data_IF_761720355301
#
_entry.id   IF_761720355301
#
_cell.length_a   1.000
_cell.length_b   1.000
_cell.length_c   1.000
_cell.angle_alpha   90.00
_cell.angle_beta   90.00
_cell.angle_gamma   90.00
#
_symmetry.space_group_name_H-M   'P 1'
#
loop_
_entity.id
_entity.type
_entity.pdbx_description
1 polymer ?
#
# COMPACT_ATOMS: atom_id res chain seq x y z
N UNK A 1 6.80 0.94 36.18
CA UNK A 1 7.31 -0.45 35.27
C UNK A 1 6.10 -1.25 35.23
N UNK A 2 5.12 -1.76 36.72
CA UNK A 2 4.21 -2.63 36.13
C UNK A 2 3.35 -2.28 34.85
N UNK A 3 2.87 -1.15 34.53
CA UNK A 3 2.05 -0.97 33.68
C UNK A 3 2.63 -0.95 32.28
N UNK A 4 4.04 -1.05 32.40
CA UNK A 4 4.77 -0.79 31.24
C UNK A 4 5.11 -2.79 30.65
N UNK A 5 5.23 -2.95 31.18
CA UNK A 5 5.46 -4.63 31.48
C UNK A 5 4.34 -5.13 30.86
N UNK A 6 2.52 -4.27 31.54
CA UNK A 6 1.54 -5.29 30.92
C UNK A 6 1.51 -4.92 29.87
N UNK A 7 1.89 -3.89 29.55
CA UNK A 7 1.91 -3.45 27.57
C UNK A 7 2.69 -4.05 26.80
N UNK A 8 3.80 -4.61 27.09
CA UNK A 8 4.79 -5.37 26.62
C UNK A 8 4.76 -6.85 26.73
N UNK A 9 3.54 -7.70 27.28
CA UNK A 9 3.09 -8.51 27.38
C UNK A 9 1.83 -8.87 26.47
N UNK A 10 0.84 -7.70 26.55
CA UNK A 10 0.02 -7.77 25.77
C UNK A 10 0.02 -7.62 24.00
N UNK A 11 1.46 -7.07 24.09
CA UNK A 11 2.09 -7.05 22.51
C UNK A 11 2.02 -8.07 22.11
N UNK A 12 3.19 -9.07 23.09
CA UNK A 12 3.78 -10.04 22.64
C UNK A 12 2.88 -11.33 22.51
N UNK A 13 1.56 -11.04 23.43
CA UNK A 13 0.57 -11.68 23.14
C UNK A 13 -0.29 -11.57 22.20
N UNK A 14 -0.67 -10.59 21.53
CA UNK A 14 -1.11 -9.98 20.04
C UNK A 14 -0.59 -10.31 19.37
N UNK A 15 0.85 -10.12 19.18
CA UNK A 15 1.62 -11.23 17.98
C UNK A 15 1.92 -12.68 18.08
N UNK A 16 1.84 -13.14 19.36
CA UNK A 16 1.67 -14.26 19.78
C UNK A 16 -0.05 -15.36 19.08
N UNK A 17 -0.97 -14.50 19.53
CA UNK A 17 -2.50 -14.28 19.10
C UNK A 17 -2.29 -14.18 17.54
N UNK A 18 -1.36 -13.82 16.72
CA UNK A 18 -1.23 -13.73 14.90
C UNK A 18 -0.16 -14.65 14.42
N UNK A 19 0.52 -15.30 15.81
CA UNK A 19 1.36 -16.09 14.73
C UNK A 19 0.23 -17.57 15.38
N UNK A 20 -0.41 -17.38 16.16
CA UNK A 20 -1.68 -18.53 16.48
C UNK A 20 -3.04 -18.27 15.20
N UNK A 21 -2.51 -17.88 14.92
CA UNK A 21 -3.94 -17.74 14.12
C UNK A 21 -4.39 -18.82 13.22
N UNK A 22 -4.49 -20.14 13.72
CA UNK A 22 -5.27 -21.33 13.00
C UNK A 22 -6.23 -20.94 11.64
N UNK A 23 -6.35 -21.65 10.90
CA UNK A 23 -6.74 -21.69 9.68
C UNK A 23 -8.74 -21.26 9.83
N UNK A 24 -8.71 -21.79 11.28
CA UNK A 24 -10.21 -21.73 11.43
C UNK A 24 -11.05 -20.59 11.83
N UNK A 25 -10.14 -19.17 12.50
CA UNK A 25 -11.11 -18.37 12.93
C UNK A 25 -11.36 -17.32 11.66
N UNK A 26 -10.90 -17.51 10.57
CA UNK A 26 -11.33 -16.77 9.44
C UNK A 26 -12.68 -17.41 9.11
N UNK A 27 -13.85 -16.77 9.96
CA UNK A 27 -15.02 -17.13 9.67
C UNK A 27 -15.91 -16.35 8.68
N UNK A 28 -15.60 -15.52 8.09
CA UNK A 28 -16.00 -14.33 7.23
C UNK A 28 -15.02 -14.20 6.35
N UNK A 29 -13.69 -14.86 6.33
CA UNK A 29 -13.02 -15.11 5.30
C UNK A 29 -13.43 -16.16 3.84
N UNK A 30 -14.07 -17.04 4.66
CA UNK A 30 -14.72 -18.43 4.26
C UNK A 30 -15.96 -18.04 3.32
N UNK A 31 -16.83 -17.10 4.41
CA UNK A 31 -17.81 -16.98 3.89
C UNK A 31 -17.83 -15.61 2.88
N UNK A 32 -16.52 -15.06 2.50
CA UNK A 32 -16.39 -14.02 1.36
C UNK A 32 -16.00 -15.30 0.47
N UNK A 33 -14.75 -16.26 0.49
CA UNK A 33 -14.66 -17.53 -0.52
C UNK A 33 -16.12 -17.64 -1.10
N UNK A 34 -16.94 -17.81 -0.06
CA UNK A 34 -18.19 -19.30 -0.18
C UNK A 34 -19.05 -18.09 -1.26
N UNK A 35 -19.06 -16.89 -0.91
CA UNK A 35 -19.67 -15.64 -1.61
C UNK A 35 -19.38 -15.24 -2.86
N UNK A 36 -18.06 -15.42 -3.21
CA UNK A 36 -17.57 -15.51 -4.47
C UNK A 36 -17.19 -17.10 -5.30
N UNK A 37 -18.22 -17.91 -5.23
CA UNK A 37 -18.79 -19.12 -5.45
C UNK A 37 -19.02 -19.16 -6.39
N UNK A 38 -18.40 -19.42 -7.79
CA UNK A 38 -19.12 -18.98 -9.01
C UNK A 38 -18.11 -18.20 -9.94
N UNK A 39 -16.86 -17.58 -9.55
CA UNK A 39 -15.62 -17.60 -10.14
C UNK A 39 -14.86 -17.85 -10.15
N UNK A 40 -14.55 -18.69 -11.62
CA UNK A 40 -13.41 -19.67 -11.79
C UNK A 40 -11.75 -19.17 -11.53
N UNK A 41 -11.71 -18.07 -11.89
CA UNK A 41 -10.50 -16.88 -11.83
C UNK A 41 -10.27 -17.50 -9.69
N UNK A 42 -11.25 -17.41 -9.07
CA UNK A 42 -10.95 -17.30 -7.68
C UNK A 42 -10.63 -18.70 -7.01
N UNK A 43 -11.35 -19.55 -7.67
CA UNK A 43 -11.71 -21.15 -7.44
C UNK A 43 -9.81 -21.40 -7.50
N UNK A 44 -9.36 -21.12 -8.63
CA UNK A 44 -7.99 -21.47 -8.96
C UNK A 44 -6.80 -20.97 -7.61
N UNK A 45 -7.08 -19.85 -7.03
CA UNK A 45 -7.11 -18.91 -5.96
C UNK A 45 -6.84 -19.97 -4.63
N UNK A 46 -8.24 -20.80 -4.55
CA UNK A 46 -8.56 -21.20 -2.96
C UNK A 46 -7.70 -22.56 -3.37
N UNK A 47 -7.18 -22.95 -4.17
CA UNK A 47 -6.19 -24.01 -4.22
C UNK A 47 -4.64 -23.70 -3.79
N UNK A 48 -4.44 -22.29 -4.34
CA UNK A 48 -3.46 -22.16 -4.07
C UNK A 48 -3.05 -21.14 -2.39
N UNK A 49 -3.99 -20.65 -2.06
CA UNK A 49 -4.36 -20.36 -0.69
C UNK A 49 -3.83 -21.17 0.23
N UNK A 50 -4.38 -22.62 0.14
CA UNK A 50 -4.05 -23.80 1.06
C UNK A 50 -2.40 -23.86 1.62
N UNK A 51 -1.91 -23.73 0.17
CA UNK A 51 -0.56 -23.93 0.63
C UNK A 51 0.09 -22.49 1.12
N UNK A 52 -0.07 -22.91 2.60
CA UNK A 52 0.48 -21.50 3.90
C UNK A 52 1.46 -20.93 3.19
N UNK A 53 1.31 -19.30 3.32
CA UNK A 53 2.71 -18.39 3.11
C UNK A 53 2.16 -17.15 3.67
N UNK A 54 3.41 -16.45 4.36
CA UNK A 54 2.32 -15.03 5.07
C UNK A 54 2.01 -13.92 4.38
N UNK A 55 2.58 -13.84 3.13
CA UNK A 55 1.80 -13.03 1.96
C UNK A 55 0.07 -13.00 1.79
N UNK A 56 -0.02 -14.69 1.60
CA UNK A 56 -1.24 -14.57 1.50
C UNK A 56 -1.99 -14.61 2.46
N UNK A 57 -2.15 -14.74 3.87
CA UNK A 57 -2.36 -14.38 4.98
C UNK A 57 -3.06 -13.42 5.55
N UNK A 58 -2.17 -12.02 4.87
CA UNK A 58 -1.99 -10.58 4.99
C UNK A 58 -2.98 -9.59 4.29
N UNK A 59 -2.98 -10.70 2.61
CA UNK A 59 -3.96 -10.51 1.97
C UNK A 59 -5.35 -10.56 1.85
N UNK A 60 -5.68 -11.86 2.94
CA UNK A 60 -6.86 -12.38 3.37
C UNK A 60 -7.24 -11.77 4.28
N UNK A 61 -6.43 -11.15 5.17
CA UNK A 61 -6.83 -10.67 6.45
C UNK A 61 -7.52 -9.01 6.15
N UNK A 62 -6.77 -8.00 5.33
CA UNK A 62 -7.33 -7.28 5.04
C UNK A 62 -8.75 -7.10 4.32
N UNK A 63 -9.01 -8.16 3.80
CA UNK A 63 -10.39 -8.35 2.98
C UNK A 63 -11.53 -8.62 3.79
N UNK A 64 -10.85 -9.57 4.85
CA UNK A 64 -11.95 -9.98 6.10
C UNK A 64 -12.15 -8.87 6.64
N UNK A 65 -10.96 -7.85 7.59
CA UNK A 65 -11.65 -6.49 7.89
C UNK A 65 -12.42 -5.68 7.45
N UNK A 66 -12.05 -5.78 5.73
CA UNK A 66 -13.68 -4.86 5.16
C UNK A 66 -14.70 -5.40 5.17
N UNK A 67 -14.98 -7.14 5.11
CA UNK A 67 -15.82 -7.45 5.47
C UNK A 67 -16.81 -6.81 7.06
N UNK A 68 -15.75 -7.63 8.13
CA UNK A 68 -16.44 -6.94 9.31
C UNK A 68 -16.59 -5.66 9.70
N UNK A 69 -16.39 -4.40 8.94
CA UNK A 69 -16.43 -3.12 8.76
C UNK A 69 -18.08 -2.78 7.77
N UNK A 70 -18.21 -3.40 7.14
CA UNK A 70 -19.25 -3.67 6.12
C UNK A 70 -20.41 -3.68 6.94
N UNK A 71 -20.49 -4.96 7.75
CA UNK A 71 -21.30 -5.51 8.95
C UNK A 71 -21.79 -4.21 9.51
N UNK A 72 -21.92 -3.80 9.71
CA UNK A 72 -22.29 -2.21 10.44
C UNK A 72 -21.87 -1.12 10.31
N UNK A 73 -21.41 -0.73 8.89
CA UNK A 73 -21.36 0.51 8.08
C UNK A 73 -22.57 0.66 6.75
N UNK A 74 -24.01 1.29 7.49
CA UNK A 74 -24.68 0.92 6.82
C UNK A 74 -24.76 2.18 5.38
N UNK A 75 -24.02 3.09 5.76
CA UNK A 75 -23.79 4.09 4.73
C UNK A 75 -23.20 3.48 3.51
N UNK A 76 -22.01 3.04 3.66
CA UNK A 76 -21.16 2.25 2.96
C UNK A 76 -21.42 1.10 1.89
N UNK A 77 -22.45 0.08 2.63
CA UNK A 77 -23.00 -1.30 2.92
C UNK A 77 -23.37 -1.56 1.02
N UNK A 78 -24.48 -0.52 0.70
CA UNK A 78 -24.63 -0.97 -0.98
C UNK A 78 -23.38 -0.40 -1.93
N UNK A 79 -22.28 0.21 -1.26
CA UNK A 79 -21.26 0.09 -2.41
C UNK A 79 -20.19 -1.44 -2.44
N UNK A 80 -20.30 -1.77 -0.98
CA UNK A 80 -19.50 -2.85 -0.82
C UNK A 80 -19.89 -4.26 -1.50
N UNK A 81 -21.33 -4.11 -1.57
CA UNK A 81 -22.29 -5.12 -1.87
C UNK A 81 -21.96 -5.05 -3.57
N UNK A 82 -22.19 -3.92 -4.32
CA UNK A 82 -22.07 -3.63 -5.39
C UNK A 82 -20.30 -4.47 -5.89
N UNK A 83 -19.51 -4.06 -5.44
CA UNK A 83 -18.06 -4.29 -5.57
C UNK A 83 -18.00 -5.98 -5.48
N UNK A 84 -18.55 -6.58 -4.40
CA UNK A 84 -18.77 -7.98 -4.77
C UNK A 84 -19.32 -8.69 -5.33
N UNK A 85 -20.30 -8.00 -6.41
CA UNK A 85 -21.22 -8.45 -7.38
C UNK A 85 -20.47 -8.31 -8.96
N UNK A 86 -19.31 -7.25 -8.60
CA UNK A 86 -18.73 -7.04 -10.24
C UNK A 86 -17.52 -7.82 -9.80
N UNK A 87 -16.92 -8.24 -8.73
CA UNK A 87 -15.87 -9.84 -8.38
C UNK A 87 -16.59 -10.92 -8.86
N UNK A 88 -17.64 -10.99 -8.68
CA UNK A 88 -18.28 -12.29 -8.74
C UNK A 88 -18.73 -12.46 -10.36
N UNK A 89 -19.58 -11.66 -10.98
CA UNK A 89 -19.15 -11.43 -12.38
C UNK A 89 -18.04 -11.24 -13.32
N UNK A 90 -17.63 -10.72 -12.72
CA UNK A 90 -16.10 -10.29 -13.70
C UNK A 90 -15.16 -11.74 -14.18
N UNK A 91 -14.96 -11.14 -15.18
CA UNK A 91 -13.93 -12.34 -16.20
C UNK A 91 -12.53 -11.66 -16.49
N UNK A 92 -12.52 -10.71 -15.77
CA UNK A 92 -11.00 -9.93 -16.13
C UNK A 92 -10.50 -9.60 -14.89
N UNK A 93 -8.85 -10.45 -14.66
CA UNK A 93 -8.22 -10.37 -13.80
C UNK A 93 -7.66 -8.47 -13.61
N UNK A 94 -7.65 -7.87 -14.28
CA UNK A 94 -7.48 -6.69 -13.75
C UNK A 94 -9.10 -5.77 -13.21
N UNK A 95 -10.16 -6.09 -13.88
CA UNK A 95 -11.45 -5.59 -12.88
C UNK A 95 -11.11 -6.27 -11.08
N UNK A 96 -11.06 -7.43 -11.14
CA UNK A 96 -11.15 -8.25 -10.03
C UNK A 96 -9.90 -8.12 -8.94
N UNK A 97 -9.24 -7.74 -9.20
CA UNK A 97 -7.57 -6.94 -8.96
C UNK A 97 -8.06 -5.71 -8.37
N UNK A 98 -8.51 -4.97 -9.18
CA UNK A 98 -8.81 -3.25 -9.21
C UNK A 98 -10.01 -3.22 -7.79
N UNK A 99 -10.62 -3.81 -8.07
CA UNK A 99 -12.26 -3.83 -6.99
C UNK A 99 -11.89 -4.69 -5.81
N UNK A 100 -10.68 -5.71 -5.91
CA UNK A 100 -10.20 -5.94 -4.41
C UNK A 100 -9.17 -5.26 -3.80
N UNK A 101 -8.50 -4.18 -4.04
CA UNK A 101 -7.59 -2.86 -4.06
C UNK A 101 -8.78 -1.88 -3.09
N UNK A 102 -9.60 -1.47 -3.91
CA UNK A 102 -10.65 -0.40 -3.40
C UNK A 102 -11.39 -1.12 -1.80
N UNK A 103 -11.69 -2.53 -2.00
CA UNK A 103 -11.69 -3.48 -0.87
C UNK A 103 -10.62 -3.14 0.20
N UNK A 104 -9.64 -3.20 0.16
CA UNK A 104 -8.77 -3.00 0.95
C UNK A 104 -8.35 -1.52 1.51
N UNK A 105 -8.25 -0.91 0.30
CA UNK A 105 -8.21 0.76 0.58
C UNK A 105 -9.19 1.04 1.96
N UNK A 106 -10.72 0.27 1.46
CA UNK A 106 -11.69 0.95 2.01
C UNK A 106 -11.40 0.20 3.69
N UNK A 107 -11.07 -0.68 4.05
CA UNK A 107 -10.51 -1.22 5.07
C UNK A 107 -9.62 -0.21 6.01
N UNK A 108 -8.78 0.20 5.32
CA UNK A 108 -7.65 0.29 5.95
C UNK A 108 -7.93 2.26 6.29
N UNK A 109 -8.68 2.41 5.15
CA UNK A 109 -9.25 3.79 5.37
C UNK A 109 -10.43 4.18 6.64
N UNK A 110 -11.52 3.15 6.74
CA UNK A 110 -12.51 3.10 7.43
C UNK A 110 -11.68 2.67 9.00
N UNK A 111 -10.39 2.41 9.08
CA UNK A 111 -9.66 2.18 10.34
C UNK A 111 -8.58 3.60 10.92
N UNK A 112 -8.80 4.88 9.90
CA UNK A 112 -7.75 5.80 10.18
C UNK A 112 -9.59 7.02 10.87
N UNK A 113 -8.92 7.86 11.05
CA UNK A 113 -9.67 9.39 11.14
C UNK A 113 -10.71 9.95 9.91
N UNK A 114 -10.11 9.02 8.14
CA UNK A 114 -10.57 9.22 7.37
C UNK A 114 -11.95 8.32 7.78
N UNK A 115 -12.19 7.69 8.22
CA UNK A 115 -13.31 6.53 8.10
C UNK A 115 -14.14 6.74 8.77
N UNK A 116 -14.28 8.01 9.53
CA UNK A 116 -15.65 8.95 10.30
C UNK A 116 -16.53 9.39 9.76
N UNK A 117 -16.26 9.97 8.47
CA UNK A 117 -16.74 10.86 7.33
C UNK A 117 -17.10 9.92 5.51
N UNK A 118 -16.28 8.89 5.69
CA UNK A 118 -15.66 8.12 4.12
C UNK A 118 -16.75 8.00 3.83
N UNK A 119 -17.16 8.12 2.75
CA UNK A 119 -18.29 7.48 1.57
C UNK A 119 -17.64 7.51 0.47
N UNK A 120 -17.99 5.79 -0.25
CA UNK A 120 -17.56 5.62 -1.31
C UNK A 120 -18.53 6.08 -2.51
N UNK A 121 -17.57 6.13 -3.30
CA UNK A 121 -17.93 6.59 -4.86
C UNK A 121 -18.82 5.34 -5.35
N UNK A 122 -19.60 5.09 -6.62
CA UNK A 122 -19.94 4.35 -7.72
C UNK A 122 -19.16 4.94 -8.98
N UNK A 123 -18.72 3.65 -9.58
CA UNK A 123 -17.98 4.18 -11.00
C UNK A 123 -19.19 4.94 -11.78
N UNK A 124 -20.19 5.30 -11.62
CA UNK A 124 -20.93 5.87 -12.32
C UNK A 124 -20.64 7.53 -12.40
N UNK A 125 -19.96 8.09 -11.63
CA UNK A 125 -19.69 9.71 -11.20
C UNK A 125 -18.39 9.47 -11.15
N UNK A 126 -18.39 10.07 -12.38
CA UNK A 126 -16.88 11.05 -13.10
C UNK A 126 -16.17 11.61 -11.46
N UNK A 127 -14.74 11.10 -10.81
CA UNK A 127 -14.52 11.83 -9.62
C UNK A 127 -13.76 10.75 -9.11
N UNK A 128 -13.08 10.75 -7.57
CA UNK A 128 -11.89 9.60 -7.01
C UNK A 128 -12.90 8.03 -6.52
N UNK A 129 -12.39 7.47 -6.04
CA UNK A 129 -13.21 6.18 -5.56
C UNK A 129 -13.66 6.63 -4.08
N UNK A 130 -13.22 7.52 -3.37
CA UNK A 130 -13.34 7.74 -2.13
C UNK A 130 -13.32 9.79 -1.67
N UNK A 131 -14.49 9.89 -1.17
CA UNK A 131 -14.52 11.14 -0.49
C UNK A 131 -14.62 10.96 0.92
N UNK A 132 -14.15 11.77 1.45
CA UNK A 132 -14.16 12.12 3.28
C UNK A 132 -13.80 13.11 3.48
N UNK A 133 -14.87 14.02 4.51
CA UNK A 133 -14.58 15.34 5.32
C UNK A 133 -14.20 15.17 6.58
N UNK A 134 -13.00 15.88 6.80
CA UNK A 134 -12.07 16.12 7.98
C UNK A 134 -13.19 17.48 8.67
N UNK A 135 -13.90 16.88 9.58
CA UNK A 135 -14.56 18.39 10.62
C UNK A 135 -14.13 18.41 11.68
N UNK A 136 -13.30 19.95 11.64
CA UNK A 136 -12.59 20.28 13.13
C UNK A 136 -13.24 21.89 13.16
N UNK A 137 -13.23 22.06 14.38
CA UNK A 137 -14.08 23.10 14.91
C UNK A 137 -14.45 24.32 13.64
N UNK A 138 -15.99 23.26 13.05
CA UNK A 138 -16.65 23.84 12.73
C UNK A 138 -16.21 24.72 11.18
N UNK A 139 -15.10 23.99 10.58
CA UNK A 139 -14.68 23.89 9.22
C UNK A 139 -14.54 22.42 8.57
N UNK A 140 -14.64 22.61 7.53
CA UNK A 140 -14.96 21.52 6.80
C UNK A 140 -13.79 21.06 5.62
N UNK A 141 -12.57 20.34 5.57
CA UNK A 141 -11.84 19.88 4.31
C UNK A 141 -12.56 18.21 3.99
N UNK A 142 -12.40 18.78 2.74
CA UNK A 142 -12.90 17.59 1.66
C UNK A 142 -11.45 17.26 1.55
N UNK A 143 -11.60 15.83 1.17
CA UNK A 143 -10.43 14.72 1.17
C UNK A 143 -11.10 13.93 -0.52
N UNK A 144 -10.38 14.00 -1.12
CA UNK A 144 -10.77 12.84 -2.16
C UNK A 144 -9.17 11.85 -2.32
N UNK A 145 -9.80 10.57 -2.79
CA UNK A 145 -8.45 9.45 -2.61
C UNK A 145 -8.94 8.51 -3.16
N UNK A 146 -8.36 8.50 -4.58
CA UNK A 146 -8.08 7.97 -5.46
C UNK A 146 -7.51 6.66 -5.60
N UNK A 147 -8.22 5.36 -5.91
CA UNK A 147 -7.17 4.13 -6.03
C UNK A 147 -6.45 3.49 -7.07
N UNK A 148 -5.32 3.06 -7.18
CA UNK A 148 -4.86 2.19 -7.92
C UNK A 148 -4.28 1.03 -7.51
N UNK A 149 -4.40 -0.31 -8.18
CA UNK A 149 -3.84 -1.46 -7.85
C UNK A 149 -3.11 -1.73 -9.43
N UNK A 150 -1.94 -1.83 -9.17
CA UNK A 150 -0.90 -2.11 -10.12
C UNK A 150 -1.03 -3.24 -10.09
N UNK A 151 -1.20 -3.51 -11.72
CA UNK A 151 -1.03 -5.35 -11.59
C UNK A 151 0.58 -5.41 -12.87
N UNK A 152 1.32 -5.91 -12.21
CA UNK A 152 2.73 -6.78 -12.67
C UNK A 152 2.14 -7.32 -14.15
N UNK A 153 2.97 -8.28 -15.02
CA UNK A 153 3.28 -8.80 -15.77
C UNK A 153 2.81 -10.52 -15.48
N UNK A 154 1.83 -11.04 -15.56
CA UNK A 154 1.52 -12.74 -15.69
C UNK A 154 2.27 -13.19 -16.75
N UNK A 155 3.33 -13.30 -17.16
CA UNK A 155 4.03 -14.27 -18.11
C UNK A 155 5.47 -13.86 -17.41
N UNK A 156 5.98 -15.44 -17.12
CA UNK A 156 7.11 -15.83 -16.36
C UNK A 156 8.38 -15.26 -17.20
N UNK A 157 8.14 -15.65 -18.71
CA UNK A 157 8.89 -15.56 -19.51
C UNK A 157 9.49 -14.02 -19.60
N UNK A 158 8.50 -12.97 -19.05
CA UNK A 158 8.53 -11.74 -19.80
C UNK A 158 8.75 -10.96 -18.40
N UNK A 159 9.03 -11.58 -16.98
CA UNK A 159 9.28 -11.31 -15.89
C UNK A 159 10.58 -11.92 -15.02
N UNK A 160 10.87 -12.73 -15.86
CA UNK A 160 12.34 -13.56 -14.73
C UNK A 160 13.43 -13.76 -16.30
N UNK A 161 14.50 -13.41 -15.34
CA UNK A 161 16.02 -13.87 -15.84
C UNK A 161 16.34 -14.59 -14.94
N UNK A 162 16.84 -15.98 -15.75
CA UNK A 162 17.67 -16.64 -15.37
C UNK A 162 19.22 -16.59 -15.14
N UNK A 163 19.75 -16.47 -14.30
CA UNK A 163 21.46 -15.77 -14.19
C UNK A 163 22.13 -17.60 -14.09
N UNK A 164 21.15 -18.73 -14.02
CA UNK A 164 21.81 -20.05 -14.05
C UNK A 164 21.53 -20.31 -12.40
N UNK A 165 22.28 -21.53 -12.36
CA UNK A 165 23.01 -22.63 -11.13
C UNK A 165 23.88 -22.61 -10.64
N UNK A 166 24.37 -22.27 -9.70
CA UNK A 166 26.26 -22.55 -9.20
C UNK A 166 25.82 -23.93 -8.12
N UNK A 167 26.63 -25.04 -8.74
CA UNK A 167 26.93 -26.09 -8.07
C UNK A 167 27.82 -26.70 -7.53
N UNK A 168 28.37 -26.56 -5.81
CA UNK A 168 28.89 -27.36 -5.34
C UNK A 168 28.98 -28.50 -4.94
N UNK A 169 29.24 -29.25 -4.27
CA UNK A 169 29.25 -30.53 -3.79
C UNK A 169 28.70 -30.78 -2.88
N UNK A 170 27.73 -29.59 -2.37
CA UNK A 170 27.08 -29.97 -1.05
C UNK A 170 25.62 -28.82 -1.04
N UNK A 171 26.03 -27.67 -2.15
CA UNK A 171 24.78 -26.69 -2.43
C UNK A 171 24.79 -26.54 -3.45
N UNK A 172 23.44 -26.23 -3.90
CA UNK A 172 23.26 -25.58 -5.25
C UNK A 172 22.34 -24.35 -5.24
N UNK A 173 22.49 -23.35 -5.50
CA UNK A 173 22.45 -22.02 -5.74
C UNK A 173 21.89 -21.52 -6.89
N UNK A 174 20.76 -21.59 -7.07
CA UNK A 174 19.83 -20.81 -8.48
C UNK A 174 19.75 -18.89 -8.59
N UNK A 175 20.27 -18.99 -9.14
CA UNK A 175 20.55 -17.08 -9.22
C UNK A 175 19.01 -16.68 -10.44
N UNK A 176 17.75 -16.30 -9.99
CA UNK A 176 17.04 -15.16 -10.87
C UNK A 176 17.07 -13.94 -10.13
N UNK A 177 16.89 -13.29 -11.23
CA UNK A 177 16.25 -11.70 -11.55
C UNK A 177 14.93 -11.57 -11.61
N UNK A 178 14.14 -10.70 -11.17
CA UNK A 178 12.45 -10.62 -11.13
C UNK A 178 12.37 -9.32 -11.71
N UNK A 179 11.74 -9.19 -13.07
CA UNK A 179 11.22 -7.67 -13.21
C UNK A 179 9.72 -7.24 -13.08
N UNK A 180 9.06 -6.87 -11.89
CA UNK A 180 7.91 -6.96 -11.60
C UNK A 180 6.58 -6.30 -12.64
N UNK A 181 6.78 -5.10 -12.93
CA UNK A 181 6.60 -4.65 -13.98
C UNK A 181 6.92 -5.22 -15.66
N UNK A 182 7.53 -6.39 -15.49
CA UNK A 182 7.76 -6.89 -16.98
C UNK A 182 9.42 -6.56 -17.59
N UNK A 183 10.08 -7.12 -18.43
CA UNK A 183 11.59 -6.83 -18.66
C UNK A 183 11.67 -5.48 -19.35
N UNK A 184 12.63 -4.74 -19.47
CA UNK A 184 12.95 -3.48 -20.25
C UNK A 184 12.98 -3.75 -21.41
N UNK A 185 12.17 -2.09 -22.21
CA UNK A 185 11.89 -2.15 -23.61
C UNK A 185 13.21 -1.53 -24.49
N UNK A 186 13.61 -1.07 -23.70
CA UNK A 186 15.23 -0.59 -24.27
C UNK A 186 16.24 -0.71 -23.69
N UNK A 187 16.81 -2.44 -24.44
CA UNK A 187 18.10 -3.32 -24.48
C UNK A 187 18.98 -2.00 -24.07
N UNK A 188 20.47 -2.11 -23.19
CA UNK A 188 21.07 -1.81 -22.78
C UNK A 188 21.36 -0.37 -22.25
N UNK A 189 19.75 0.31 -22.52
CA UNK A 189 19.31 1.75 -21.89
C UNK A 189 18.63 1.84 -20.58
N UNK A 190 17.77 0.85 -20.19
CA UNK A 190 16.52 0.76 -19.40
C UNK A 190 17.31 -0.58 -18.40
N UNK A 191 17.06 -0.24 -17.05
CA UNK A 191 17.26 -1.64 -16.04
C UNK A 191 15.89 -1.78 -15.70
N UNK A 192 15.94 -2.76 -15.71
CA UNK A 192 14.82 -3.30 -14.20
C UNK A 192 14.38 -2.03 -13.13
N UNK A 193 15.11 -1.45 -12.76
CA UNK A 193 15.06 -0.72 -11.57
C UNK A 193 14.50 0.77 -12.28
N UNK A 194 14.71 0.93 -14.03
CA UNK A 194 14.61 2.09 -14.54
C UNK A 194 12.75 1.63 -14.86
N UNK A 195 12.65 0.74 -14.80
CA UNK A 195 11.03 0.10 -15.70
C UNK A 195 10.13 0.41 -14.14
N UNK A 196 10.85 -0.10 -12.63
CA UNK A 196 9.89 0.27 -12.06
C UNK A 196 9.54 1.64 -11.40
N UNK A 197 10.91 2.50 -11.73
CA UNK A 197 10.58 4.15 -11.43
C UNK A 197 9.38 4.47 -11.84
N UNK A 198 9.59 4.03 -13.74
CA UNK A 198 8.36 4.78 -14.78
C UNK A 198 7.31 3.92 -14.60
N UNK A 199 7.20 2.91 -14.74
CA UNK A 199 5.52 2.67 -14.30
C UNK A 199 5.07 3.33 -12.58
N UNK A 200 5.88 3.66 -11.85
CA UNK A 200 5.50 3.98 -10.43
C UNK A 200 5.14 5.87 -11.01
N UNK A 201 5.90 6.09 -12.00
CA UNK A 201 5.49 7.78 -12.05
C UNK A 201 4.42 7.83 -13.05
N UNK A 202 3.96 7.06 -13.43
CA UNK A 202 3.04 7.22 -14.40
C UNK A 202 1.66 6.41 -13.91
N UNK A 203 1.29 5.96 -13.00
CA UNK A 203 0.33 5.90 -12.23
C UNK A 203 -0.87 6.84 -12.39
N UNK A 204 -2.02 6.96 -12.94
CA UNK A 204 -2.86 7.88 -12.80
C UNK A 204 -2.31 9.44 -13.05
N UNK A 205 -1.27 9.07 -14.61
CA UNK A 205 -0.89 10.49 -15.03
C UNK A 205 -1.75 11.35 -15.72
N UNK A 206 -2.90 10.75 -16.39
CA UNK A 206 -4.55 12.00 -16.40
C UNK A 206 -4.73 12.41 -14.69
N UNK A 207 -5.05 12.94 -14.53
CA UNK A 207 -5.35 13.77 -13.03
C UNK A 207 -6.90 14.04 -12.95
N UNK A 208 -7.63 13.70 -14.06
CA UNK A 208 -9.13 13.43 -14.25
C UNK A 208 -9.65 13.58 -12.64
N UNK A 209 -9.42 12.76 -11.97
CA UNK A 209 -10.61 12.24 -10.75
C UNK A 209 -10.44 12.65 -9.83
N UNK A 210 -9.32 14.14 -10.00
CA UNK A 210 -8.80 14.44 -9.22
C UNK A 210 -9.48 16.20 -8.65
N UNK A 211 -9.80 16.42 -7.64
CA UNK A 211 -10.50 17.91 -7.67
C UNK A 211 -9.32 19.11 -6.77
N UNK A 212 -9.86 20.58 -7.37
CA UNK A 212 -9.01 21.49 -7.79
C UNK A 212 -9.30 21.82 -5.90
N UNK A 213 -10.37 21.66 -5.62
CA UNK A 213 -10.94 22.51 -4.18
C UNK A 213 -10.66 20.90 -2.88
N UNK A 214 -9.90 20.46 -3.39
CA UNK A 214 -10.04 18.95 -1.83
C UNK A 214 -8.51 18.90 -1.90
N UNK A 215 -8.06 18.38 -1.02
CA UNK A 215 -6.83 17.36 -0.91
C UNK A 215 -7.16 16.31 -1.48
N UNK A 216 -5.95 15.99 -2.45
CA UNK A 216 -5.94 15.27 -3.37
C UNK A 216 -5.04 13.31 -3.13
N UNK A 217 -5.66 12.54 -2.48
CA UNK A 217 -4.73 11.23 -2.12
C UNK A 217 -4.74 10.46 -3.73
N UNK A 218 -3.60 9.85 -3.83
CA UNK A 218 -3.91 8.36 -4.54
C UNK A 218 -3.07 7.43 -3.29
N UNK A 219 -4.08 6.61 -3.49
CA UNK A 219 -4.23 4.99 -2.80
C UNK A 219 -3.38 4.01 -3.97
N UNK A 220 -2.15 3.28 -3.37
CA UNK A 220 -1.63 2.68 -4.52
C UNK A 220 -1.57 1.28 -3.88
N UNK A 221 -2.14 0.09 -4.03
CA UNK A 221 -2.09 -1.36 -3.61
C UNK A 221 -1.49 -1.79 -4.39
N UNK A 222 -0.60 -2.65 -3.82
CA UNK A 222 0.57 -3.48 -3.91
C UNK A 222 -0.07 -5.10 -3.27
N UNK A 223 -1.35 -5.04 -2.60
CA UNK A 223 -1.53 -6.05 -2.01
C UNK A 223 -2.16 -7.19 -2.44
N UNK A 224 -1.31 -7.67 -3.85
CA UNK A 224 -2.18 -8.28 -4.38
C UNK A 224 -1.65 -9.43 -5.07
N UNK A 225 -1.73 -10.93 -4.28
CA UNK A 225 -0.89 -11.78 -4.43
C UNK A 225 -1.41 -12.45 -5.48
N UNK A 226 -2.61 -12.18 -6.00
CA UNK A 226 -3.66 -13.39 -6.51
C UNK A 226 -2.69 -13.46 -8.14
N UNK A 227 -2.03 -11.77 -8.29
CA UNK A 227 -1.65 -11.56 -9.92
C UNK A 227 0.06 -11.06 -10.76
N UNK A 228 0.59 -10.78 -9.55
CA UNK A 228 1.42 -10.55 -9.51
C UNK A 228 2.54 -10.39 -8.61
N UNK A 229 3.64 -10.45 -8.76
CA UNK A 229 5.10 -10.84 -7.73
C UNK A 229 5.44 -9.36 -7.16
N UNK A 230 4.40 -7.92 -7.03
CA UNK A 230 4.56 -6.98 -7.00
C UNK A 230 5.30 -6.68 -5.48
N UNK A 231 5.14 -7.87 -4.68
CA UNK A 231 5.47 -7.60 -3.29
C UNK A 231 7.48 -7.71 -3.03
N UNK A 232 7.73 -7.96 -4.15
CA UNK A 232 9.31 -7.42 -4.69
C UNK A 232 9.17 -6.02 -3.95
N UNK A 233 8.05 -5.05 -4.35
CA UNK A 233 8.61 -3.92 -3.76
C UNK A 233 8.60 -3.62 -2.67
N UNK A 234 8.37 -4.27 -1.42
CA UNK A 234 8.06 -4.30 -0.27
C UNK A 234 9.96 -3.72 -0.09
N UNK A 235 9.72 -3.00 0.90
CA UNK A 235 11.31 -2.22 1.86
C UNK A 235 11.62 -1.35 0.80
N UNK A 236 11.13 -1.08 -0.54
CA UNK A 236 11.28 0.30 -1.30
C UNK A 236 10.74 1.44 -1.39
N UNK A 237 10.42 1.26 -0.35
CA UNK A 237 9.49 2.70 0.33
C UNK A 237 10.54 3.78 0.81
N UNK A 238 11.62 3.51 1.29
CA UNK A 238 12.77 4.18 1.83
C UNK A 238 13.72 4.25 0.75
N UNK A 239 14.18 5.53 0.37
CA UNK A 239 15.51 5.94 -0.59
C UNK A 239 16.49 5.29 -0.08
N UNK A 240 17.06 4.39 0.87
CA UNK A 240 18.15 3.67 0.33
C UNK A 240 17.68 2.09 1.70
N UNK A 241 18.00 1.06 0.61
CA UNK A 241 17.92 0.02 1.82
C UNK A 241 18.88 -0.96 1.95
N UNK A 242 19.65 -1.02 3.37
CA UNK A 242 20.89 -2.45 3.28
C UNK A 242 20.18 -3.06 3.01
N UNK A 243 21.27 -4.45 2.29
CA UNK A 243 21.08 -5.60 1.87
C UNK A 243 22.52 -6.43 1.67
N UNK A 244 23.06 -7.67 2.06
CA UNK A 244 23.75 -8.33 2.31
C UNK A 244 25.66 -7.04 2.50
N UNK A 245 25.14 -6.28 3.15
CA UNK A 245 26.11 -5.18 3.05
C UNK A 245 26.17 -4.15 1.65
N UNK A 246 24.78 -3.97 0.98
CA UNK A 246 25.23 -3.50 -0.24
C UNK A 246 23.91 -2.47 -0.02
N UNK A 247 23.83 -0.92 -0.54
CA UNK A 247 23.15 -0.50 -0.48
C UNK A 247 22.22 -0.26 -1.82
N UNK A 248 20.81 -0.75 -1.59
CA UNK A 248 20.17 -0.62 -2.93
C UNK A 248 18.90 0.31 -2.62
N UNK A 249 18.98 0.88 -4.13
CA UNK A 249 17.75 1.98 -4.28
C UNK A 249 15.94 1.70 -3.67
N UNK A 250 15.61 2.37 -3.09
CA UNK A 250 14.22 2.01 -2.82
C UNK A 250 13.42 2.99 -3.84
N UNK A 251 13.18 1.97 -4.84
CA UNK A 251 12.87 2.85 -6.46
C UNK A 251 11.05 3.27 -6.07
N UNK A 252 10.85 2.99 -4.77
CA UNK A 252 9.30 3.90 -4.62
C UNK A 252 9.60 4.82 -4.65
N UNK A 253 10.31 5.11 -3.09
CA UNK A 253 10.94 6.55 -2.89
C UNK A 253 11.38 7.37 -4.07
N UNK A 254 12.06 7.13 -4.75
CA UNK A 254 12.59 7.98 -6.13
C UNK A 254 11.83 7.98 -7.18
N UNK A 255 10.91 7.14 -7.38
CA UNK A 255 9.65 7.46 -8.32
C UNK A 255 8.68 8.42 -7.89
N UNK A 256 8.51 8.77 -6.59
CA UNK A 256 8.39 9.90 -6.02
C UNK A 256 8.90 11.60 -6.08
N UNK A 257 10.23 11.49 -5.51
CA UNK A 257 10.75 12.72 -5.27
C UNK A 257 12.15 13.09 -6.26
N UNK A 258 12.72 11.74 -7.52
CA UNK A 258 13.88 12.33 -8.23
C UNK A 258 12.90 13.50 -9.00
N UNK A 259 14.24 14.47 -9.66
CA UNK A 259 14.38 15.21 -10.24
C UNK A 259 14.62 14.87 -11.64
N UNK A 260 14.06 15.54 -12.63
CA UNK A 260 15.03 14.78 -14.15
C UNK A 260 16.25 15.48 -14.16
N UNK A 261 17.28 14.40 -14.82
CA UNK A 261 18.54 14.48 -15.16
C UNK A 261 19.39 13.49 -13.89
N UNK A 262 18.57 13.44 -13.06
CA UNK A 262 19.45 12.98 -11.46
C UNK A 262 19.81 11.57 -11.68
N UNK A 263 21.02 11.13 -11.23
CA UNK A 263 21.84 9.69 -11.54
C UNK A 263 21.28 9.10 -10.33
N UNK A 264 20.29 7.98 -10.74
CA UNK A 264 19.84 6.85 -9.31
C UNK A 264 20.77 5.73 -9.25
N UNK A 265 21.63 5.42 -8.15
CA UNK A 265 22.62 4.09 -8.09
C UNK A 265 21.68 2.87 -7.40
N UNK A 266 21.24 2.13 -8.47
CA UNK A 266 20.43 0.82 -7.93
C UNK A 266 20.71 0.11 -7.18
N UNK A 267 22.37 -0.17 -6.77
CA UNK A 267 23.11 -0.99 -5.83
C UNK A 267 24.49 0.16 -5.82
N UNK A 268 25.16 -0.06 -4.99
CA UNK A 268 26.57 1.15 -4.76
C UNK A 268 26.52 -0.35 -3.45
N UNK A 269 27.66 -1.10 -3.85
CA UNK A 269 28.26 -2.30 -3.31
C UNK A 269 29.63 -1.14 -2.48
N UNK A 270 29.95 -2.27 -1.09
CA UNK A 270 30.31 -1.70 0.18
C UNK A 270 31.80 -2.34 -0.31
N UNK A 271 32.06 -3.68 -1.36
CA UNK A 271 33.09 -4.55 -0.74
C UNK A 271 33.19 -4.89 -2.51
N UNK A 272 32.25 -4.72 -3.10
CA UNK A 272 32.50 -4.87 -4.75
C UNK A 272 32.24 -3.79 -5.48
N UNK A 273 32.58 -3.30 -6.54
CA UNK A 273 32.20 -2.55 -7.76
C UNK A 273 30.86 -2.45 -8.08
N UNK A 274 29.44 -1.56 -7.76
CA UNK A 274 28.69 -1.67 -8.10
C UNK A 274 28.75 -2.39 -10.08
N UNK A 275 27.81 -3.21 -10.57
CA UNK A 275 28.15 -3.56 -11.79
C UNK A 275 26.70 -3.07 -12.76
N UNK A 276 25.78 -2.00 -11.76
CA UNK A 276 25.19 -1.32 -12.95
C UNK A 276 25.17 -0.29 -12.69
N UNK A 277 25.15 0.70 -13.74
CA UNK A 277 25.26 1.72 -14.63
C UNK A 277 24.42 2.72 -14.15
N UNK A 278 24.57 3.90 -13.27
CA UNK A 278 23.71 4.76 -12.64
C UNK A 278 22.44 4.69 -13.80
N UNK A 279 21.05 4.99 -13.43
CA UNK A 279 20.22 5.40 -14.62
C UNK A 279 19.97 6.85 -14.22
N UNK A 280 19.77 7.38 -15.35
CA UNK A 280 20.17 8.93 -15.42
C UNK A 280 18.27 9.14 -15.86
N UNK A 281 17.79 9.94 -14.77
CA UNK A 281 16.34 9.99 -15.08
C UNK A 281 15.61 11.09 -16.02
N UNK A 282 14.74 10.53 -17.04
CA UNK A 282 14.12 11.18 -18.38
C UNK A 282 12.82 12.42 -17.38
N UNK A 283 12.38 12.17 -16.06
CA UNK A 283 11.23 12.67 -15.97
C UNK A 283 11.57 13.18 -14.51
N UNK A 284 11.09 14.14 -13.63
CA UNK A 284 10.23 14.32 -12.54
C UNK A 284 9.56 13.32 -11.76
N UNK A 285 9.75 13.13 -10.77
CA UNK A 285 9.61 12.12 -9.50
C UNK A 285 7.69 12.93 -9.44
N UNK A 286 7.01 11.79 -9.38
CA UNK A 286 5.24 11.91 -9.13
C UNK A 286 5.28 13.38 -8.15
N UNK A 287 5.77 13.37 -7.04
CA UNK A 287 5.51 14.64 -6.12
C UNK A 287 6.65 15.54 -6.49
N UNK A 288 7.28 15.90 -7.13
CA UNK A 288 8.15 16.75 -8.11
C UNK A 288 7.84 17.55 -9.09
N UNK A 289 7.06 16.98 -9.51
CA UNK A 289 6.29 17.43 -11.01
C UNK A 289 4.98 18.45 -10.25
N UNK A 290 4.26 19.33 -11.42
CA UNK A 290 3.37 20.07 -11.12
C UNK A 290 2.20 19.35 -11.05
N UNK A 291 1.41 18.64 -10.02
CA UNK A 291 0.09 17.29 -10.10
C UNK A 291 -0.80 17.99 -9.12
N UNK A 292 -1.97 17.34 -9.63
CA UNK A 292 -3.16 17.89 -8.04
C UNK A 292 -3.10 17.17 -6.90
N UNK A 293 -2.20 15.76 -6.96
CA UNK A 293 -1.99 15.34 -6.10
C UNK A 293 -0.99 15.77 -4.43
N UNK A 294 -1.44 15.81 -3.31
CA UNK A 294 -0.68 16.54 -2.58
C UNK A 294 0.04 15.33 -1.38
N UNK A 295 -0.81 13.69 -1.22
CA UNK A 295 -0.19 12.73 -1.09
C UNK A 295 -0.70 11.37 -1.60
N UNK A 296 0.39 10.75 -1.45
CA UNK A 296 0.68 9.28 -2.02
C UNK A 296 0.58 8.30 -1.22
N UNK A 297 -0.18 7.51 -1.15
CA UNK A 297 -0.26 6.06 -0.11
C UNK A 297 0.18 4.50 -0.91
N UNK A 298 1.41 4.29 -0.26
CA UNK A 298 1.57 2.32 -0.94
C UNK A 298 1.05 1.65 0.41
N UNK A 299 0.53 0.77 -0.15
CA UNK A 299 -0.05 -0.22 0.72
C UNK A 299 0.66 -1.61 0.02
N UNK A 300 1.08 -1.98 1.17
CA UNK A 300 2.34 -3.31 1.04
C UNK A 300 2.20 -4.29 2.08
N UNK A 301 2.95 -4.93 2.28
CA UNK A 301 2.70 -6.69 2.75
C UNK A 301 3.45 -6.42 3.83
N UNK A 302 4.52 -5.29 4.01
CA UNK A 302 4.91 -4.97 5.28
C UNK A 302 3.98 -3.62 6.13
N UNK A 303 3.54 -3.27 5.29
CA UNK A 303 3.08 -1.77 5.75
C UNK A 303 2.50 -0.90 4.93
N UNK A 304 2.27 0.70 5.30
CA UNK A 304 2.26 1.34 4.68
C UNK A 304 2.84 2.40 4.48
N UNK A 305 3.65 3.11 3.26
CA UNK A 305 4.30 4.38 3.22
C UNK A 305 3.34 5.52 2.88
N UNK A 306 3.53 6.19 3.22
CA UNK A 306 3.12 7.51 3.11
C UNK A 306 3.94 8.80 2.87
N UNK A 307 3.99 9.36 1.72
CA UNK A 307 4.40 10.86 1.23
C UNK A 307 3.73 12.18 0.68
N UNK A 308 4.12 12.95 0.97
CA UNK A 308 3.61 14.24 0.36
C UNK A 308 4.77 15.10 -0.20
N UNK A 309 3.89 15.79 -1.40
CA UNK A 309 4.26 16.36 -2.25
C UNK A 309 5.59 17.48 -1.67
N UNK A 310 6.19 17.16 -2.69
CA UNK A 310 7.71 18.25 -1.99
C UNK A 310 7.74 19.68 -2.79
N UNK A 311 6.28 20.50 -3.27
CA UNK A 311 6.50 21.71 -4.13
C UNK A 311 4.89 21.84 -3.20
N UNK A 312 4.48 23.03 -3.67
CA UNK A 312 3.58 23.75 -3.62
C UNK A 312 2.30 23.00 -3.43
N UNK A 313 1.14 22.40 -2.46
CA UNK A 313 -0.09 22.13 -2.63
C UNK A 313 -0.60 23.20 -3.26
N UNK A 314 -1.57 22.38 -4.38
CA UNK A 314 -2.83 23.11 -4.68
C UNK A 314 -3.95 24.24 -3.60
N UNK A 315 -3.91 23.47 -2.73
CA UNK A 315 -4.82 24.00 -1.31
C UNK A 315 -3.90 24.12 0.09
N UNK A 316 -3.98 24.85 0.75
CA UNK A 316 -3.30 25.16 1.77
C UNK A 316 -3.32 23.56 2.91
N UNK A 317 -2.60 22.73 3.35
CA UNK A 317 -3.27 21.78 4.05
C UNK A 317 -2.83 22.03 5.47
N UNK A 318 -4.11 21.34 6.00
CA UNK A 318 -4.14 21.29 7.40
C UNK A 318 -3.87 20.70 8.10
N UNK A 319 -3.26 20.95 9.41
CA UNK A 319 -2.97 19.61 10.61
C UNK A 319 -3.90 18.44 10.32
N UNK A 320 -5.23 18.65 10.41
CA UNK A 320 -5.98 17.68 10.76
C UNK A 320 -5.86 16.99 9.79
N UNK A 321 -5.60 17.17 8.42
CA UNK A 321 -4.76 15.97 7.49
C UNK A 321 -4.00 15.06 7.76
N UNK A 322 -2.93 15.86 8.51
CA UNK A 322 -1.55 15.12 8.78
C UNK A 322 -2.26 14.30 9.82
N UNK A 323 -3.19 14.51 11.04
CA UNK A 323 -3.81 13.75 12.13
C UNK A 323 -4.34 12.68 11.33
N UNK A 324 -4.82 12.86 10.09
CA UNK A 324 -5.56 11.46 9.48
C UNK A 324 -4.65 10.63 8.79
N UNK A 325 -3.78 11.06 8.12
CA UNK A 325 -2.25 10.53 7.73
C UNK A 325 -2.03 9.51 8.77
N UNK A 326 -1.51 10.22 9.86
CA UNK A 326 -1.25 9.99 11.18
C UNK A 326 -1.73 8.40 11.99
N UNK A 327 -2.87 8.36 11.24
CA UNK A 327 -3.98 7.57 11.17
C UNK A 327 -4.32 6.22 10.93
N UNK A 328 -3.79 6.10 10.05
CA UNK A 328 -3.74 4.69 8.66
C UNK A 328 -2.79 3.71 9.27
N UNK A 329 -4.10 2.89 9.74
CA UNK A 329 -2.90 1.60 10.22
C UNK A 329 -2.03 0.82 9.65
N UNK A 330 -1.37 -0.07 10.02
CA UNK A 330 -0.32 -0.96 9.66
C UNK A 330 1.16 0.22 9.01
N UNK A 331 1.21 0.96 9.60
CA UNK A 331 2.46 1.80 9.38
C UNK A 331 3.43 1.79 10.14
N UNK A 332 5.05 2.12 10.03
CA UNK A 332 6.38 2.39 10.97
C UNK A 332 5.67 4.06 10.76
N UNK A 333 6.47 4.35 11.89
CA UNK A 333 7.45 5.89 12.12
C UNK A 333 7.62 6.46 10.64
N UNK A 334 9.13 5.33 10.38
CA UNK A 334 9.96 5.99 9.36
C UNK A 334 9.88 5.63 7.81
N UNK A 335 7.97 4.67 7.75
CA UNK A 335 8.08 5.15 6.22
C UNK A 335 6.79 6.17 6.02
N UNK A 336 6.96 7.22 7.09
CA UNK A 336 5.81 8.03 6.77
C UNK A 336 7.16 9.76 6.72
N UNK A 337 6.77 9.96 5.50
CA UNK A 337 7.93 11.22 4.35
C UNK A 337 6.80 12.41 4.20
N UNK A 338 6.33 12.85 5.31
CA UNK A 338 5.58 14.15 5.24
C UNK A 338 6.20 15.89 5.68
N UNK A 339 6.31 16.36 4.99
CA UNK A 339 7.39 17.85 5.13
C UNK A 339 6.65 18.52 6.14
N UNK A 340 5.23 18.20 6.97
CA UNK A 340 4.90 19.18 7.61
C UNK A 340 5.14 17.61 8.91
N UNK A 341 5.86 17.91 10.16
CA UNK A 341 5.35 18.08 11.30
C UNK A 341 5.90 18.39 12.54
N UNK A 342 6.07 19.82 13.17
CA UNK A 342 6.46 20.44 13.76
C UNK A 342 8.58 20.22 13.84
N UNK A 343 8.85 21.29 14.29
CA UNK A 343 10.36 21.55 13.95
C UNK A 343 11.03 20.89 14.80
N UNK A 344 10.56 19.99 15.99
CA UNK A 344 11.18 19.80 16.43
C UNK A 344 10.54 17.68 16.52
N UNK A 345 11.32 16.81 16.97
CA UNK A 345 11.53 15.40 16.82
C UNK A 345 10.11 15.18 18.10
N UNK A 346 10.59 15.94 19.67
CA UNK A 346 9.86 15.82 20.55
C UNK A 346 8.08 15.99 20.20
N UNK A 347 8.47 17.12 19.92
CA UNK A 347 6.99 17.65 19.39
C UNK A 347 5.83 16.92 18.57
N UNK A 348 6.95 15.80 17.28
CA UNK A 348 6.28 15.09 16.34
C UNK A 348 5.84 13.91 17.16
N UNK A 349 6.71 13.09 18.46
CA UNK A 349 6.21 12.03 18.82
C UNK A 349 5.39 12.23 19.84
N UNK A 350 5.22 13.65 20.72
CA UNK A 350 4.40 14.18 21.28
C UNK A 350 2.74 13.80 21.25
N UNK A 351 3.26 14.09 19.72
CA UNK A 351 1.41 15.03 19.22
C UNK A 351 1.07 13.50 18.76
N UNK A 352 1.67 12.33 17.73
CA UNK A 352 1.37 11.84 17.51
C UNK A 352 1.16 10.70 18.93
N UNK A 353 1.56 10.53 19.61
CA UNK A 353 1.26 9.95 20.86
C UNK A 353 -0.30 10.14 21.37
N UNK A 354 -0.31 11.40 21.49
CA UNK A 354 -1.80 11.63 21.82
C UNK A 354 -2.41 11.71 20.73
N UNK A 355 -2.90 11.76 19.29
CA UNK A 355 -3.33 11.25 18.32
C UNK A 355 -4.03 9.40 18.60
N UNK A 356 -2.65 8.73 18.53
CA UNK A 356 -3.02 7.56 18.52
C UNK A 356 -3.17 7.00 20.31
N UNK A 357 -3.38 7.86 20.82
CA UNK A 357 -4.24 7.62 22.07
C UNK A 357 -5.25 7.21 21.99
N UNK A 358 -5.92 8.72 21.58
CA UNK A 358 -7.47 8.97 21.25
C UNK A 358 -7.79 7.78 20.54
N UNK A 359 -7.53 7.47 19.49
CA UNK A 359 -7.93 6.07 18.13
C UNK A 359 -7.92 4.65 19.17
N UNK A 360 -6.50 4.71 20.00
CA UNK A 360 -6.78 3.34 20.95
C UNK A 360 -8.13 3.24 21.51
N UNK A 361 -8.28 4.51 22.28
CA UNK A 361 -9.14 4.48 23.47
C UNK A 361 -10.97 4.63 22.45
N UNK A 362 -10.99 4.54 21.26
CA UNK A 362 -12.03 5.37 20.56
C UNK A 362 -12.39 4.02 19.47
N UNK A 363 -11.05 2.72 19.37
CA UNK A 363 -11.30 1.82 19.24
C UNK A 363 -11.40 0.57 19.80
N UNK A 364 -11.20 0.87 21.58
CA UNK A 364 -11.54 0.03 22.57
C UNK A 364 -13.45 -0.06 22.41
N UNK A 365 -13.58 0.49 21.90
CA UNK A 365 -15.20 0.98 21.52
C UNK A 365 -15.70 0.07 20.76
N UNK A 366 -15.10 -0.34 19.44
CA UNK A 366 -15.32 -1.14 18.13
C UNK A 366 -14.98 -2.47 18.61
N UNK A 367 -13.99 -2.95 19.82
CA UNK A 367 -13.62 -4.79 19.93
C UNK A 367 -14.33 -5.17 21.57
N UNK A 368 -14.58 -4.27 21.87
CA UNK A 368 -15.31 -4.29 23.59
C UNK A 368 -16.90 -4.28 23.44
N UNK A 369 -17.60 -4.73 21.92
CA UNK A 369 -19.06 -5.21 21.66
C UNK A 369 -19.04 -6.70 20.91
N UNK A 370 -18.17 -7.08 21.23
CA UNK A 370 -18.23 -8.66 21.31
C UNK A 370 -18.64 -9.52 22.68
N UNK A 371 -20.15 -9.24 22.85
CA UNK A 371 -20.42 -9.82 24.30
C UNK A 371 -20.82 -11.27 23.52
#
# INVERSE_FOLDING_TARGET
MKKIEEKEEYINQYLKELNDISWENFKNFRTFLSSLSGNHILKSFEKQTIEKNEMTYRFLWQIEEAFTINEHDEVNKPWFNSKLNEIKKSTEKKQISSNLGELRAYSVLKYSEFGKNLQCMNQNTKGCDFKSRIIMNKREIKVCIEVNTPLGRDDPKRTTIDHGTTRSKSISITEKEIAPFGLPQRQDVDSIGSEVLSKLNSIKEDEDQFEDDAVNILFVDFVNPLFSDLNLLDNHGKPFQMFHSDIYTGNIWFAMYSKKNENIPFNIGLYCPSYEKPYKMEYDGKLTKKSKLDFVIFNTFEGSYIYEKNIKHHIPIKKEVYLSLYTIPRRKYEDIWLNYPFKDLSKRINYIKKATKKLLNDYHFFSCKIE
#
